data_IF_129029120905
#
_entry.id   IF_129029120905
#
_cell.length_a   1.000
_cell.length_b   1.000
_cell.length_c   1.000
_cell.angle_alpha   90.00
_cell.angle_beta   90.00
_cell.angle_gamma   90.00
#
_symmetry.space_group_name_H-M   'P 1'
#
loop_
_entity.id
_entity.type
_entity.pdbx_description
1 polymer ?
#
# COMPACT_ATOMS: atom_id res chain seq x y z
N UNK A 1 -13.56 7.35 34.33
CA UNK A 1 -13.62 6.28 34.24
C UNK A 1 -14.67 5.50 33.93
N UNK A 2 -14.74 4.39 32.34
CA UNK A 2 -14.05 4.07 31.93
C UNK A 2 -14.90 3.41 30.62
N UNK A 3 -13.81 3.62 29.37
CA UNK A 3 -14.31 2.80 28.24
C UNK A 3 -14.93 3.03 27.25
N UNK A 4 -14.26 4.04 26.10
CA UNK A 4 -14.49 3.40 25.24
C UNK A 4 -13.46 3.43 23.60
N UNK A 5 -12.87 1.88 23.92
CA UNK A 5 -11.50 2.12 23.29
C UNK A 5 -11.26 0.30 23.03
N UNK A 6 -12.17 -0.03 22.08
CA UNK A 6 -12.20 -1.30 21.51
C UNK A 6 -10.87 -0.81 20.35
N UNK A 7 -10.16 -0.86 21.12
CA UNK A 7 -8.85 -1.43 20.14
C UNK A 7 -8.75 -2.14 18.85
N UNK A 8 -8.18 -1.82 17.52
CA UNK A 8 -8.58 -2.54 16.18
C UNK A 8 -8.11 -4.14 16.51
N UNK A 9 -8.66 -5.01 16.69
CA UNK A 9 -8.21 -6.16 17.35
C UNK A 9 -8.78 -6.59 15.79
N UNK A 10 -7.43 -6.50 14.86
CA UNK A 10 -7.22 -6.72 13.16
C UNK A 10 -6.31 -8.64 13.90
N UNK A 11 -7.53 -9.45 14.97
CA UNK A 11 -7.10 -10.73 14.74
C UNK A 11 -6.96 -11.48 13.45
N UNK A 12 -5.89 -11.70 12.99
CA UNK A 12 -5.56 -12.86 12.39
C UNK A 12 -6.85 -13.45 11.54
N UNK A 13 -6.96 -14.05 10.73
CA UNK A 13 -6.99 -15.04 9.76
C UNK A 13 -8.86 -15.10 9.34
N UNK A 14 -8.87 -14.67 8.34
CA UNK A 14 -10.43 -14.98 7.35
C UNK A 14 -9.96 -15.16 5.60
N UNK A 15 -8.97 -16.67 5.66
CA UNK A 15 -7.94 -16.99 4.05
C UNK A 15 -9.25 -17.23 3.32
N UNK A 16 -9.91 -16.10 2.42
CA UNK A 16 -10.30 -16.47 1.70
C UNK A 16 -10.99 -14.95 0.63
N UNK A 17 -10.04 -15.09 -0.63
CA UNK A 17 -10.63 -13.79 -1.30
C UNK A 17 -10.06 -12.56 -0.25
N UNK A 18 -9.11 -12.07 -0.17
CA UNK A 18 -7.67 -10.79 0.43
C UNK A 18 -8.66 -9.60 -0.17
N UNK A 19 -10.03 -8.81 0.51
CA UNK A 19 -9.87 -7.51 0.29
C UNK A 19 -9.18 -6.97 0.96
N UNK A 20 -8.23 -5.62 0.20
CA UNK A 20 -7.49 -5.33 0.83
C UNK A 20 -8.03 -3.20 0.28
N UNK A 21 -7.92 -2.56 1.52
CA UNK A 21 -8.44 -1.55 2.24
C UNK A 21 -7.89 -0.86 2.55
N UNK A 22 -7.98 0.55 2.33
CA UNK A 22 -6.96 1.54 2.36
C UNK A 22 -7.75 3.13 2.66
N UNK A 23 -7.61 2.94 3.75
CA UNK A 23 -9.07 4.42 4.06
C UNK A 23 -8.75 5.44 4.49
N UNK A 24 -9.63 6.49 4.10
CA UNK A 24 -9.38 7.93 3.92
C UNK A 24 -8.38 8.61 5.29
N UNK A 25 -7.59 9.31 4.48
CA UNK A 25 -6.96 9.94 5.94
C UNK A 25 -5.18 9.10 6.22
N UNK A 26 -5.21 8.28 5.79
CA UNK A 26 -4.21 7.47 5.93
C UNK A 26 -3.25 8.20 4.23
N UNK A 27 -1.71 7.87 4.93
CA UNK A 27 -0.98 7.82 3.76
C UNK A 27 -0.99 6.53 3.04
N UNK A 28 -0.53 6.98 1.80
CA UNK A 28 -0.39 5.67 0.22
C UNK A 28 0.90 5.12 1.31
N UNK A 29 1.92 6.14 1.71
CA UNK A 29 2.68 4.91 2.33
C UNK A 29 2.95 3.79 3.48
N UNK A 30 1.71 4.65 4.49
CA UNK A 30 0.77 4.03 6.06
C UNK A 30 -0.09 2.55 4.92
N UNK A 31 -0.76 2.71 4.27
CA UNK A 31 -2.00 1.62 3.59
C UNK A 31 -0.84 0.51 3.23
N UNK A 32 0.58 1.07 2.31
CA UNK A 32 1.20 -0.25 1.67
C UNK A 32 1.77 -0.74 2.95
N UNK A 33 2.29 0.09 3.80
CA UNK A 33 3.26 -0.53 5.02
C UNK A 33 2.32 -1.51 5.72
N UNK A 34 0.85 -1.09 6.26
CA UNK A 34 0.46 -2.24 6.62
C UNK A 34 0.21 -3.34 5.82
N UNK A 35 -0.23 -3.37 4.82
CA UNK A 35 -0.46 -4.55 3.70
C UNK A 35 0.49 -5.62 3.56
N UNK A 36 1.74 -4.73 3.24
CA UNK A 36 3.12 -5.30 3.18
C UNK A 36 3.41 -5.73 4.69
N UNK A 37 3.42 -5.54 6.00
CA UNK A 37 3.44 -6.24 6.83
C UNK A 37 2.63 -7.58 7.71
N UNK A 38 1.25 -6.98 6.81
CA UNK A 38 -0.18 -8.78 6.97
C UNK A 38 0.79 -9.62 5.85
N UNK A 39 1.46 -9.37 5.47
CA UNK A 39 2.22 -10.43 4.15
C UNK A 39 3.43 -11.02 4.88
N UNK A 40 3.82 -10.12 5.49
CA UNK A 40 5.59 -10.53 5.99
C UNK A 40 6.48 -9.77 4.81
N UNK A 41 6.11 -8.98 4.28
CA UNK A 41 6.88 -8.07 2.78
C UNK A 41 7.47 -6.79 4.02
N UNK A 42 8.93 -6.47 3.73
CA UNK A 42 9.51 -5.32 3.63
C UNK A 42 9.30 -4.29 3.22
N UNK A 43 9.19 -3.03 3.46
CA UNK A 43 8.35 -1.67 2.61
C UNK A 43 9.61 -0.49 2.38
N UNK A 44 9.95 -0.68 1.61
CA UNK A 44 11.51 0.70 1.30
C UNK A 44 10.78 1.23 0.56
N UNK A 45 10.60 2.31 1.13
CA UNK A 45 10.12 3.84 0.62
C UNK A 45 11.17 4.99 0.22
N UNK A 46 11.10 5.13 -1.32
CA UNK A 46 12.56 5.66 -1.93
C UNK A 46 11.80 7.17 -1.95
N UNK A 47 10.67 7.23 -2.08
CA UNK A 47 9.94 8.53 -2.78
C UNK A 47 10.25 9.81 -2.12
N UNK A 48 10.53 10.62 -2.05
CA UNK A 48 10.39 11.75 -1.50
C UNK A 48 9.76 12.71 -1.12
N UNK A 49 8.22 11.92 -1.68
CA UNK A 49 7.04 12.46 -1.11
C UNK A 49 5.99 11.70 -1.06
N UNK A 50 4.84 11.81 -0.29
CA UNK A 50 3.81 10.64 -0.01
C UNK A 50 2.39 11.37 -0.48
N UNK A 51 1.70 10.36 -0.54
CA UNK A 51 0.15 10.75 -1.44
C UNK A 51 -0.68 10.52 -0.03
N UNK A 52 -1.79 11.66 0.67
CA UNK A 52 -2.36 10.93 1.14
C UNK A 52 -3.79 10.49 0.13
N UNK A 53 -4.63 9.67 1.32
CA UNK A 53 -5.59 8.72 0.40
C UNK A 53 -6.77 9.69 0.88
N UNK A 54 -7.23 10.34 -0.16
CA UNK A 54 -8.47 11.04 -0.25
C UNK A 54 -9.65 10.18 -0.57
N UNK A 55 -9.78 9.60 -0.36
CA UNK A 55 -10.96 8.39 -0.36
C UNK A 55 -10.74 6.80 0.06
N UNK A 56 -11.63 6.27 0.65
CA UNK A 56 -11.50 4.99 0.87
C UNK A 56 -11.16 3.79 -0.14
N UNK A 57 -9.84 3.57 -0.44
CA UNK A 57 -10.18 2.48 -1.41
C UNK A 57 -10.34 1.08 -1.14
N UNK A 58 -10.94 0.15 -2.43
CA UNK A 58 -11.14 -1.17 -1.53
C UNK A 58 -10.27 -1.86 -2.43
N UNK A 59 -9.52 -2.93 -2.94
CA UNK A 59 -9.15 -3.31 -3.58
C UNK A 59 -8.94 -5.26 -3.57
N UNK A 60 -9.99 -5.92 -4.26
CA UNK A 60 -9.78 -7.40 -4.72
C UNK A 60 -8.90 -8.26 -5.09
N UNK A 61 -8.32 -9.11 -4.19
CA UNK A 61 -7.52 -10.18 -5.33
C UNK A 61 -6.60 -10.37 -4.55
N UNK A 62 -4.80 -10.83 -4.80
CA UNK A 62 -4.06 -11.30 -4.60
C UNK A 62 -2.90 -10.04 -4.20
N UNK A 63 -2.19 -9.82 -2.66
CA UNK A 63 -1.43 -8.69 -2.70
C UNK A 63 -0.50 -8.16 -3.67
N UNK A 64 -0.11 -8.62 -4.56
CA UNK A 64 0.60 -8.06 -5.77
C UNK A 64 -0.61 -7.29 -6.45
N UNK A 65 -1.69 -7.95 -7.22
CA UNK A 65 -2.96 -7.25 -7.66
C UNK A 65 -3.02 -5.96 -7.05
N UNK A 66 -3.52 -5.91 -5.31
CA UNK A 66 -3.90 -5.40 -5.00
C UNK A 66 -3.34 -3.61 -4.84
N UNK A 67 -1.78 -4.05 -4.70
CA UNK A 67 -0.68 -2.57 -4.88
C UNK A 67 -0.71 -2.92 -6.46
N UNK A 68 -0.36 -3.64 -7.81
CA UNK A 68 -0.48 -3.22 -8.72
C UNK A 68 -1.93 -2.03 -8.97
N UNK A 69 -2.81 -2.30 -8.67
CA UNK A 69 -4.51 -1.46 -8.81
C UNK A 69 -4.11 -0.33 -8.05
N UNK A 70 -3.43 -0.28 -6.59
CA UNK A 70 -3.69 0.73 -6.26
C UNK A 70 -2.61 1.96 -6.74
N UNK A 71 -1.43 1.37 -7.76
CA UNK A 71 -0.41 2.57 -8.00
C UNK A 71 -1.09 2.86 -9.28
N UNK A 72 -1.63 1.72 -10.06
CA UNK A 72 -2.43 2.18 -11.33
C UNK A 72 -3.61 3.31 -10.94
N UNK A 73 -4.14 3.31 -10.02
CA UNK A 73 -5.46 4.59 -9.61
C UNK A 73 -4.44 5.77 -9.52
N UNK A 74 -3.35 5.77 -9.21
CA UNK A 74 -2.23 7.19 -8.81
C UNK A 74 -1.30 7.19 -9.82
N UNK A 75 -1.54 6.65 -10.89
CA UNK A 75 -0.82 6.99 -12.27
C UNK A 75 -1.06 8.09 -12.75
N UNK A 76 -2.40 8.59 -12.96
CA UNK A 76 -2.88 9.79 -13.39
C UNK A 76 -2.81 11.50 -12.02
N UNK A 77 -2.61 10.75 -10.99
CA UNK A 77 -2.06 11.22 -10.27
C UNK A 77 -0.67 12.68 -10.54
N UNK A 78 -0.60 13.77 -10.76
CA UNK A 78 0.32 14.92 -11.52
C UNK A 78 1.92 14.11 -11.31
N UNK A 79 2.37 13.18 -10.59
CA UNK A 79 3.46 12.95 -9.46
C UNK A 79 3.46 11.04 -9.92
N UNK A 80 3.15 10.73 -10.85
CA UNK A 80 3.14 8.93 -10.48
C UNK A 80 4.50 8.29 -10.05
N UNK A 81 3.70 7.34 -9.32
CA UNK A 81 5.08 6.40 -8.66
C UNK A 81 5.08 5.16 -9.30
N UNK A 82 6.00 4.10 -9.22
CA UNK A 82 6.58 3.25 -9.75
C UNK A 82 6.64 1.80 -8.50
N UNK A 83 6.34 0.67 -8.01
CA UNK A 83 6.38 -0.14 -7.26
C UNK A 83 7.15 -1.22 -8.22
N UNK A 84 8.38 -1.83 -7.14
CA UNK A 84 8.62 -2.84 -7.53
C UNK A 84 8.20 -3.98 -6.10
N UNK A 85 8.00 -4.92 -6.88
CA UNK A 85 7.29 -6.65 -5.76
C UNK A 85 8.65 -7.57 -5.59
N UNK A 86 9.95 -7.67 -5.01
CA UNK A 86 10.74 -9.06 -5.11
C UNK A 86 9.99 -9.67 -3.59
N UNK A 87 9.42 -10.91 -4.44
CA UNK A 87 8.78 -11.90 -4.22
C UNK A 87 9.57 -12.65 -3.21
N UNK A 88 10.93 -13.00 -3.77
CA UNK A 88 11.96 -14.08 -2.96
C UNK A 88 12.55 -13.27 -2.29
N UNK A 89 12.91 -12.04 -1.74
CA UNK A 89 13.31 -11.29 -0.92
C UNK A 89 11.92 -10.51 0.13
N UNK A 90 11.03 -10.85 -0.30
CA UNK A 90 9.67 -10.01 0.45
C UNK A 90 9.83 -8.79 0.47
N UNK A 91 10.38 -8.13 -0.63
CA UNK A 91 10.59 -6.76 -0.10
C UNK A 91 9.39 -6.13 -1.18
N UNK A 92 9.20 -4.89 -0.89
CA UNK A 92 8.42 -3.82 -1.61
C UNK A 92 9.41 -2.67 -1.95
N UNK A 93 9.72 -2.24 -3.10
CA UNK A 93 10.10 -1.60 -3.45
C UNK A 93 9.07 0.08 -3.77
N UNK A 94 9.08 1.28 -3.40
CA UNK A 94 8.14 2.58 -4.26
C UNK A 94 9.59 3.51 -4.09
N UNK A 95 9.07 4.02 -5.40
CA UNK A 95 10.27 5.24 -6.48
C UNK A 95 9.46 5.97 -7.08
N UNK A 96 9.68 6.95 -7.47
CA UNK A 96 9.41 7.81 -8.49
C UNK A 96 9.22 7.29 -9.61
N UNK A 97 8.41 7.74 -10.35
CA UNK A 97 8.45 7.55 -11.53
C UNK A 97 9.08 8.32 -12.63
N UNK A 98 10.44 8.59 -12.03
CA UNK A 98 10.80 9.83 -12.37
C UNK A 98 11.71 8.61 -13.90
N UNK A 99 11.23 9.74 -15.57
CA UNK A 99 11.39 9.47 -16.25
C UNK A 99 13.08 10.10 -16.51
N UNK A 100 13.79 9.16 -16.17
CA UNK A 100 15.21 9.50 -16.66
C UNK A 100 15.70 8.94 -17.79
N UNK A 101 15.37 9.53 -18.68
CA UNK A 101 16.06 10.06 -19.73
C UNK A 101 16.96 10.06 -19.79
N UNK A 102 18.07 8.35 -19.84
CA UNK A 102 19.43 8.66 -19.75
C UNK A 102 19.63 8.99 -21.18
N UNK A 103 20.05 10.51 -21.57
CA UNK A 103 20.55 10.78 -22.93
C UNK A 103 21.85 10.88 -23.39
#
# INVERSE_FOLDING_TARGET
MTGDTPAHSLSSAEVATSKWEVLQGASLQDGLKRWADAMGYELVWDAPYDFPIRASLVFDGDFVAAVTKLFDAYRDAGRPLQVDIYKEQRLVRVFPQDDVAYE
#
